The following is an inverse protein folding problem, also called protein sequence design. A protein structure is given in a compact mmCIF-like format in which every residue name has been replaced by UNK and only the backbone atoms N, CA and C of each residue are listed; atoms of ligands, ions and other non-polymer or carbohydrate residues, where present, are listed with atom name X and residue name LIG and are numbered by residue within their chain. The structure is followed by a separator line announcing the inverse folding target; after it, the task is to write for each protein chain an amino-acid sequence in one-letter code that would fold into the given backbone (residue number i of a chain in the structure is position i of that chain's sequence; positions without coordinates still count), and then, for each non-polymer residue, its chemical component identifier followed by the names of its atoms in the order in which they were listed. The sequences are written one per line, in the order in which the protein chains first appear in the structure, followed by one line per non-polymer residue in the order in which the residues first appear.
data_IF_764022798710
#
_entry.id   IF_764022798710
#
_cell.length_a   1.000
_cell.length_b   1.000
_cell.length_c   1.000
_cell.angle_alpha   90.00
_cell.angle_beta   90.00
_cell.angle_gamma   90.00
#
_symmetry.space_group_name_H-M   'P 1'
#
loop_
_entity.id
_entity.type
_entity.pdbx_description
1 polymer ?
#
# COMPACT_ATOMS: atom_id res chain seq x y z
N UNK A 1 -40.31 -12.16 19.87
CA UNK A 1 -39.73 -11.64 19.30
C UNK A 1 -38.68 -10.80 20.27
N UNK A 2 -37.54 -11.13 20.40
CA UNK A 2 -36.33 -11.11 21.32
C UNK A 2 -35.44 -9.53 21.01
N UNK A 3 -35.58 -8.38 21.87
CA UNK A 3 -34.73 -7.01 21.82
C UNK A 3 -33.84 -6.79 21.45
N UNK A 4 -32.89 -8.60 21.76
CA UNK A 4 -31.44 -8.58 20.45
C UNK A 4 -32.03 -8.57 19.10
N UNK A 5 -32.71 -8.75 18.35
CA UNK A 5 -32.64 -8.58 16.91
C UNK A 5 -32.93 -7.24 16.12
N UNK A 6 -32.50 -6.48 17.05
CA UNK A 6 -32.74 -4.81 16.79
C UNK A 6 -31.36 -4.13 16.62
N UNK A 7 -30.42 -5.00 17.41
CA UNK A 7 -28.80 -4.54 17.07
C UNK A 7 -28.11 -4.85 16.17
N UNK A 8 -28.42 -6.00 15.36
CA UNK A 8 -27.78 -6.76 14.50
C UNK A 8 -28.39 -6.27 12.60
N UNK A 9 -29.59 -5.60 12.73
CA UNK A 9 -29.75 -4.97 11.89
C UNK A 9 -29.33 -3.29 10.85
N UNK A 10 -28.74 -2.97 12.25
CA UNK A 10 -28.34 -1.26 11.89
C UNK A 10 -27.25 -1.60 11.94
N UNK A 11 -26.68 -1.60 10.27
CA UNK A 11 -25.43 -1.45 9.89
C UNK A 11 -24.96 0.14 9.85
N UNK A 12 -23.80 -0.22 11.19
CA UNK A 12 -23.14 1.38 11.59
C UNK A 12 -22.99 2.00 10.34
N UNK A 13 -23.12 3.45 10.65
CA UNK A 13 -23.32 4.46 8.90
C UNK A 13 -21.62 4.25 9.02
N UNK A 14 -20.34 4.52 9.15
CA UNK A 14 -19.41 4.10 8.68
C UNK A 14 -19.52 2.43 8.14
N UNK A 15 -20.25 1.40 8.32
CA UNK A 15 -20.13 0.32 7.38
C UNK A 15 -20.55 0.62 5.88
N UNK A 16 -22.09 1.40 5.84
CA UNK A 16 -22.66 1.75 4.96
C UNK A 16 -21.45 2.36 4.13
N UNK A 17 -21.04 3.93 4.38
CA UNK A 17 -20.05 3.92 3.76
C UNK A 17 -18.98 3.64 2.70
N UNK A 18 -18.31 2.64 3.50
CA UNK A 18 -17.18 1.57 2.95
C UNK A 18 -17.59 0.69 1.95
N UNK A 19 -18.90 0.23 2.08
CA UNK A 19 -19.18 -0.87 1.17
C UNK A 19 -19.86 -0.06 -0.26
N UNK A 20 -20.34 0.77 -0.59
CA UNK A 20 -20.45 1.24 -1.92
C UNK A 20 -19.37 1.34 -3.09
N UNK A 21 -19.85 1.16 -3.95
CA UNK A 21 -19.31 0.85 -5.09
C UNK A 21 -18.67 2.14 -5.93
N UNK A 22 -17.89 2.47 -6.14
CA UNK A 22 -17.43 3.98 -6.43
C UNK A 22 -17.24 4.19 -7.80
N UNK A 23 -17.99 3.35 -8.70
CA UNK A 23 -17.58 3.81 -10.10
C UNK A 23 -18.92 2.82 -10.74
N UNK A 24 -19.36 4.01 -11.98
CA UNK A 24 -20.27 3.62 -12.53
C UNK A 24 -20.63 2.25 -13.13
N UNK A 25 -19.80 1.34 -12.80
CA UNK A 25 -19.34 0.24 -13.52
C UNK A 25 -19.74 -0.70 -12.29
N UNK A 26 -20.13 -0.68 -11.06
CA UNK A 26 -20.20 -1.12 -9.81
C UNK A 26 -18.59 -2.30 -9.34
N UNK A 27 -17.84 -2.02 -9.68
CA UNK A 27 -16.60 -2.16 -8.86
C UNK A 27 -16.37 -1.51 -7.92
N UNK A 28 -16.18 -2.21 -6.08
CA UNK A 28 -16.04 -2.44 -4.82
C UNK A 28 -14.29 -1.90 -5.38
N UNK A 29 -13.61 -1.02 -4.88
CA UNK A 29 -11.84 -1.26 -4.82
C UNK A 29 -12.00 -2.55 -3.37
N UNK A 30 -10.50 -3.18 -4.01
CA UNK A 30 -10.08 -4.13 -2.82
C UNK A 30 -10.17 -3.67 -1.57
N UNK A 31 -9.34 -2.48 -1.03
CA UNK A 31 -9.54 -2.44 0.15
C UNK A 31 -10.42 -1.05 1.00
N UNK A 32 -11.40 -1.84 0.20
CA UNK A 32 -12.90 -1.46 0.91
C UNK A 32 -13.62 -2.13 1.18
N UNK A 33 -13.16 -3.82 0.78
CA UNK A 33 -13.70 -5.07 1.32
C UNK A 33 -13.08 -5.33 2.10
N UNK A 34 -12.00 -4.71 2.61
CA UNK A 34 -11.30 -4.97 3.67
C UNK A 34 -12.08 -5.94 5.15
N UNK A 35 -11.68 -6.45 5.69
CA UNK A 35 -12.24 -6.74 6.99
C UNK A 35 -11.50 -5.99 7.93
N UNK A 36 -12.80 -5.70 9.17
CA UNK A 36 -13.31 -4.43 10.15
C UNK A 36 -12.21 -4.61 10.81
N UNK A 37 -11.65 -5.72 11.63
CA UNK A 37 -10.19 -5.87 12.22
C UNK A 37 -9.43 -5.19 11.29
N UNK A 38 -9.03 -5.70 10.22
CA UNK A 38 -7.78 -5.13 9.72
C UNK A 38 -7.72 -3.63 9.74
N UNK A 39 -8.73 -3.03 9.11
CA UNK A 39 -9.06 -1.28 8.99
C UNK A 39 -9.02 -0.42 10.36
N UNK A 40 -9.75 -1.60 11.96
CA UNK A 40 -9.20 -0.52 13.07
C UNK A 40 -7.51 -0.97 13.62
N UNK A 41 -7.75 -2.07 13.21
CA UNK A 41 -5.68 -2.55 13.98
C UNK A 41 -4.90 -1.86 13.03
N UNK A 42 -5.17 -1.34 11.75
CA UNK A 42 -4.38 -0.42 11.00
C UNK A 42 -4.54 1.41 11.92
N UNK A 43 -5.71 1.64 11.92
CA UNK A 43 -6.22 2.80 12.90
C UNK A 43 -5.78 2.75 14.27
N UNK A 44 -5.40 1.60 15.38
CA UNK A 44 -4.63 0.98 16.36
C UNK A 44 -3.10 1.92 15.85
N UNK A 45 -2.50 1.72 14.92
CA UNK A 45 -1.07 1.81 14.63
C UNK A 45 -1.12 3.58 13.93
N UNK A 46 -2.26 4.41 14.16
CA UNK A 46 -1.89 5.16 14.03
C UNK A 46 -2.00 5.84 12.14
N UNK A 47 -2.32 4.82 11.87
CA UNK A 47 -2.23 5.34 10.34
C UNK A 47 -4.18 4.56 9.28
N UNK A 48 -4.88 5.45 9.30
CA UNK A 48 -5.80 5.34 8.52
C UNK A 48 -5.89 4.46 7.01
N UNK A 49 -6.76 3.55 6.78
CA UNK A 49 -6.75 3.05 5.05
C UNK A 49 -6.41 4.30 3.98
N UNK A 50 -7.81 5.14 4.78
CA UNK A 50 -8.04 6.37 3.49
C UNK A 50 -6.53 6.98 3.14
N UNK A 51 -5.82 7.14 3.89
CA UNK A 51 -4.39 7.58 3.43
C UNK A 51 -3.61 7.26 2.22
N UNK A 52 -4.23 5.63 1.96
CA UNK A 52 -3.23 4.99 0.94
C UNK A 52 -4.06 5.18 -0.23
N UNK A 53 -5.86 5.54 -0.19
CA UNK A 53 -6.60 5.26 -0.95
C UNK A 53 -6.26 5.30 -2.76
N UNK A 54 -5.37 6.36 -3.16
CA UNK A 54 -4.95 6.75 -4.08
C UNK A 54 -3.99 5.73 -4.36
N UNK A 55 -2.63 5.55 -3.71
CA UNK A 55 -2.11 4.31 -4.50
C UNK A 55 -2.67 2.66 -4.57
N UNK A 56 -3.92 2.68 -3.49
CA UNK A 56 -4.45 1.32 -3.95
C UNK A 56 -5.39 1.15 -5.72
N UNK A 57 -6.03 2.63 -5.32
CA UNK A 57 -6.86 2.67 -6.72
C UNK A 57 -5.64 2.70 -8.32
N UNK A 58 -4.43 3.38 -7.66
CA UNK A 58 -3.76 2.98 -8.97
C UNK A 58 -3.29 1.27 -9.10
N UNK A 59 -2.81 0.71 -8.11
CA UNK A 59 -2.75 -1.10 -8.17
C UNK A 59 -3.83 -1.11 -8.41
N UNK A 60 -5.35 -1.44 -8.88
CA UNK A 60 -6.02 -1.40 -9.01
C UNK A 60 -6.57 -1.16 -10.55
N UNK A 61 -6.21 -0.39 -10.68
CA UNK A 61 -6.22 0.56 -11.80
C UNK A 61 -4.61 -0.10 -13.06
N UNK A 62 -3.90 -0.69 -12.35
CA UNK A 62 -2.93 -1.03 -12.76
C UNK A 62 -2.93 -2.09 -14.41
N UNK A 63 -2.19 -1.39 -15.38
CA UNK A 63 -2.03 -2.30 -16.57
C UNK A 63 -1.25 -3.42 -16.77
N UNK A 64 -0.98 -4.34 -17.73
CA UNK A 64 0.42 -5.49 -17.80
C UNK A 64 0.97 -4.68 -18.32
N UNK A 65 1.31 -3.51 -19.22
CA UNK A 65 2.55 -2.74 -19.27
C UNK A 65 3.26 -1.84 -18.12
N UNK A 66 2.42 -1.40 -17.30
CA UNK A 66 3.02 -1.36 -15.82
C UNK A 66 4.00 -2.14 -15.35
N UNK A 67 3.38 -3.67 -14.94
CA UNK A 67 3.70 -4.34 -14.59
C UNK A 67 4.90 -5.11 -14.99
N UNK A 68 5.09 -5.08 -16.61
CA UNK A 68 6.45 -5.48 -17.30
C UNK A 68 7.56 -4.25 -17.07
N UNK A 69 7.05 -3.64 -16.71
CA UNK A 69 8.04 -2.37 -16.84
C UNK A 69 8.84 -1.97 -15.16
N UNK A 70 8.10 -2.54 -13.74
CA UNK A 70 8.38 -2.82 -12.86
C UNK A 70 9.76 -4.12 -12.55
N UNK A 71 8.81 -5.24 -13.44
CA UNK A 71 9.84 -6.82 -14.12
C UNK A 71 10.79 -6.16 -14.46
N UNK A 72 10.86 -5.59 -15.27
CA UNK A 72 11.96 -5.20 -15.68
C UNK A 72 13.27 -4.28 -14.99
N UNK A 73 12.39 -3.65 -13.75
CA UNK A 73 13.13 -2.89 -13.13
C UNK A 73 13.87 -3.46 -12.15
N UNK A 74 13.13 -4.67 -11.47
CA UNK A 74 13.51 -5.20 -10.33
C UNK A 74 14.54 -6.69 -10.83
N UNK A 75 14.45 -7.10 -12.00
CA UNK A 75 15.15 -8.34 -12.13
C UNK A 75 15.44 -8.39 -13.66
N UNK A 76 15.84 -6.94 -14.02
CA UNK A 76 17.05 -7.10 -15.40
C UNK A 76 18.54 -7.38 -14.28
N UNK A 77 19.27 -8.25 -15.47
CA UNK A 77 20.46 -8.77 -15.08
C UNK A 77 21.72 -7.18 -15.26
N UNK A 78 21.18 -6.58 -15.84
CA UNK A 78 22.12 -4.87 -15.67
C UNK A 78 21.79 -4.21 -15.26
N UNK A 79 21.90 -4.23 -13.67
CA UNK A 79 20.89 -3.12 -12.66
C UNK A 79 21.00 -1.67 -13.55
N UNK A 80 19.91 -1.08 -13.53
CA UNK A 80 20.23 0.37 -14.22
C UNK A 80 20.72 0.91 -13.12
N UNK A 81 21.98 2.27 -13.35
CA UNK A 81 22.72 2.43 -12.69
C UNK A 81 21.93 3.62 -11.38
N UNK A 82 21.15 3.66 -11.85
CA UNK A 82 20.04 4.69 -11.19
C UNK A 82 18.92 4.06 -10.02
N UNK A 83 18.70 2.55 -9.89
CA UNK A 83 17.88 1.81 -8.60
C UNK A 83 18.61 0.22 -8.91
N UNK A 84 18.63 0.10 -8.01
CA UNK A 84 19.03 -1.31 -7.48
C UNK A 84 18.13 -1.84 -5.82
N UNK A 85 17.66 -2.93 -6.69
CA UNK A 85 16.56 -3.47 -5.68
C UNK A 85 17.02 -4.02 -4.39
N UNK A 86 18.48 -4.45 -4.45
CA UNK A 86 18.53 -4.74 -3.04
C UNK A 86 19.04 -3.85 -1.97
N UNK A 87 19.47 -2.69 -2.67
CA UNK A 87 19.47 -1.21 -1.76
C UNK A 87 17.92 -0.98 -1.69
N UNK A 88 16.79 -1.16 -2.12
CA UNK A 88 15.56 -1.27 -2.10
C UNK A 88 15.10 -1.96 -0.53
N UNK A 89 15.70 -3.14 -0.65
CA UNK A 89 15.42 -4.17 0.49
C UNK A 89 15.94 -3.49 1.70
N UNK A 90 16.88 -3.19 1.77
CA UNK A 90 17.79 -2.46 2.67
C UNK A 90 17.35 -1.24 3.42
N UNK A 91 16.82 -0.39 2.44
CA UNK A 91 16.17 0.78 3.09
C UNK A 91 15.18 0.52 3.13
N UNK A 92 14.29 -0.70 3.05
CA UNK A 92 12.68 -1.32 3.42
C UNK A 92 12.80 -1.37 5.16
N UNK A 93 14.28 -2.45 5.43
CA UNK A 93 14.28 -2.94 6.76
C UNK A 93 15.08 -1.78 7.59
N UNK A 94 15.99 -0.55 6.91
CA UNK A 94 15.95 0.45 7.75
C UNK A 94 15.09 1.55 8.26
N UNK A 95 14.23 1.63 7.29
CA UNK A 95 12.91 2.01 7.63
C UNK A 95 11.66 1.51 8.48
N UNK A 96 11.57 0.14 8.38
CA UNK A 96 10.78 -0.28 9.23
C UNK A 96 11.49 -0.53 10.51
N UNK A 97 12.94 -0.89 10.61
CA UNK A 97 13.49 -0.79 12.33
C UNK A 97 13.62 0.62 12.68
N UNK A 98 13.18 1.64 11.93
CA UNK A 98 13.12 3.34 12.27
C UNK A 98 11.33 3.49 13.04
N UNK A 99 10.28 2.94 12.16
CA UNK A 99 9.47 2.70 12.38
C UNK A 99 9.08 2.69 13.65
N UNK A 100 9.70 0.96 13.75
CA UNK A 100 9.58 -0.08 15.41
C UNK A 100 9.84 1.39 16.12
N UNK A 101 11.61 2.02 15.96
CA UNK A 101 11.61 2.75 17.45
C UNK A 101 10.75 3.95 17.71
N UNK A 102 9.96 4.26 16.92
CA UNK A 102 8.93 5.41 17.08
C UNK A 102 7.31 5.10 17.27
N UNK A 103 7.09 3.64 17.70
CA UNK A 103 5.79 3.15 17.77
C UNK A 103 5.20 2.33 16.66
N UNK A 104 5.35 2.69 15.59
CA UNK A 104 4.43 2.30 14.33
C UNK A 104 4.92 1.04 13.70
N UNK A 105 5.35 -0.11 14.40
CA UNK A 105 5.94 -1.60 13.91
C UNK A 105 5.02 -2.35 13.39
N UNK A 106 3.66 -2.31 13.76
CA UNK A 106 2.79 -3.25 13.19
C UNK A 106 2.19 -2.63 11.97
N UNK A 107 2.21 -1.93 11.55
CA UNK A 107 1.89 -0.97 10.38
C UNK A 107 1.95 -1.54 9.15
N UNK A 108 3.78 -2.02 8.98
CA UNK A 108 4.04 -2.39 7.44
C UNK A 108 3.63 -3.90 7.49
N UNK A 109 3.62 -4.98 8.43
CA UNK A 109 2.73 -6.35 8.11
C UNK A 109 1.67 -5.96 8.06
N UNK A 110 0.97 -5.17 8.45
CA UNK A 110 -1.00 -5.01 8.56
C UNK A 110 -1.26 -4.57 6.80
N UNK A 111 0.10 -3.45 6.22
CA UNK A 111 -0.04 -3.01 4.74
C UNK A 111 0.28 -4.43 3.82
N UNK A 112 1.02 -5.14 3.98
CA UNK A 112 1.41 -5.66 3.41
C UNK A 112 0.34 -6.74 3.47
N UNK A 113 -0.13 -7.33 4.38
CA UNK A 113 -1.72 -8.16 4.25
C UNK A 113 -2.62 -7.80 3.88
N UNK A 114 -2.76 -6.17 3.62
CA UNK A 114 -3.96 -5.41 2.83
C UNK A 114 -3.56 -5.88 1.53
N UNK A 115 -2.48 -5.24 1.30
CA UNK A 115 -2.45 -5.34 -0.35
C UNK A 115 -2.36 -6.94 -1.24
N UNK A 116 -2.02 -7.83 0.00
CA UNK A 116 -2.01 -9.42 -0.59
C UNK A 116 -3.25 -9.75 -0.60
N UNK A 117 -4.34 -8.77 -0.59
CA UNK A 117 -5.57 -8.99 -0.78
C UNK A 117 -5.98 -8.58 -1.92
N UNK A 118 -5.29 -8.01 -2.63
CA UNK A 118 -5.46 -7.10 -3.93
C UNK A 118 -5.37 -8.23 -5.04
N UNK A 119 -4.73 -9.34 -5.01
CA UNK A 119 -5.00 -10.42 -5.94
C UNK A 119 -5.32 -11.57 -5.78
N UNK A 120 -6.30 -12.00 -5.08
CA UNK A 120 -6.82 -12.93 -4.86
C UNK A 120 -6.83 -14.08 -5.94
N UNK A 121 -6.06 -14.84 -5.57
CA UNK A 121 -6.15 -16.09 -6.57
C UNK A 121 -5.12 -17.04 -6.29
N UNK A 122 -5.23 -18.65 -6.71
CA UNK A 122 -4.47 -19.34 -6.34
C UNK A 122 -3.03 -19.13 -6.82
N UNK A 123 -2.87 -18.08 -8.23
CA UNK A 123 -1.78 -18.29 -9.18
C UNK A 123 -1.46 -16.60 -8.88
N UNK A 124 -0.83 -16.29 -7.89
CA UNK A 124 -0.48 -14.74 -7.88
C UNK A 124 0.86 -15.30 -9.30
N UNK A 125 1.08 -14.45 -10.42
CA UNK A 125 2.07 -14.36 -11.15
C UNK A 125 3.31 -13.47 -10.39
N UNK A 126 4.50 -13.62 -11.36
CA UNK A 126 5.86 -13.09 -10.94
C UNK A 126 5.29 -11.59 -11.23
N UNK A 127 4.71 -11.22 -12.05
CA UNK A 127 4.38 -9.79 -12.48
C UNK A 127 3.34 -8.99 -10.80
N UNK A 128 2.43 -10.03 -10.68
CA UNK A 128 1.42 -9.44 -9.57
C UNK A 128 2.67 -8.94 -8.09
N UNK A 129 2.99 -9.96 -8.28
CA UNK A 129 4.00 -9.90 -6.30
C UNK A 129 5.23 -8.92 -7.28
N UNK A 130 5.48 -8.54 -8.22
CA UNK A 130 6.85 -7.39 -8.10
C UNK A 130 5.80 -6.40 -7.90
N UNK A 131 4.59 -6.18 -8.62
CA UNK A 131 3.81 -4.71 -8.26
C UNK A 131 3.54 -4.78 -6.98
N UNK A 132 3.00 -5.91 -5.67
CA UNK A 132 2.62 -5.84 -4.49
C UNK A 132 4.08 -5.45 -3.93
N UNK A 133 5.23 -5.56 -3.97
CA UNK A 133 6.30 -5.39 -3.76
C UNK A 133 6.66 -3.92 -4.23
N UNK A 134 6.67 -3.46 -5.08
CA UNK A 134 6.78 -2.09 -5.12
C UNK A 134 5.39 -0.99 -4.83
N UNK A 135 4.68 -1.10 -4.69
CA UNK A 135 3.39 -0.70 -4.01
C UNK A 135 3.54 -0.11 -2.44
N UNK A 136 3.82 -1.79 -1.87
CA UNK A 136 4.49 -1.90 -0.22
C UNK A 136 5.63 -0.80 0.09
N UNK A 137 6.58 -0.93 -1.05
CA UNK A 137 7.61 0.41 -0.65
C UNK A 137 7.31 1.69 -1.03
N UNK A 138 6.31 1.56 -1.66
CA UNK A 138 5.72 3.26 -2.08
C UNK A 138 4.69 3.76 -0.56
N UNK A 139 4.00 2.63 0.26
CA UNK A 139 3.21 2.96 1.30
C UNK A 139 4.24 3.29 1.99
N UNK A 140 5.46 2.67 2.18
CA UNK A 140 6.67 2.54 3.54
C UNK A 140 7.08 3.99 3.25
N UNK A 141 7.35 4.17 1.94
CA UNK A 141 7.84 5.57 1.74
C UNK A 141 6.79 6.96 2.27
N UNK A 142 5.84 6.94 2.06
CA UNK A 142 4.32 7.79 2.57
C UNK A 142 4.74 7.51 4.17
N UNK A 143 5.05 6.77 4.78
CA UNK A 143 4.74 5.92 5.97
C UNK A 143 6.13 7.21 7.02
N UNK A 144 7.26 6.87 5.95
CA UNK A 144 8.95 7.41 6.21
C UNK A 144 8.64 8.91 6.29
N UNK A 145 8.42 9.39 5.18
CA UNK A 145 8.00 10.94 5.02
C UNK A 145 6.94 11.63 6.26
N UNK A 146 6.31 10.87 6.93
CA UNK A 146 5.60 11.23 8.34
C UNK A 146 6.71 11.71 9.48
N UNK A 147 7.79 10.64 9.21
CA UNK A 147 9.04 10.86 10.08
C UNK A 147 10.04 11.66 9.92
N UNK A 148 10.05 12.22 9.18
CA UNK A 148 11.29 12.54 8.71
C UNK A 148 11.54 14.28 9.45
N UNK A 149 10.86 14.49 10.37
CA UNK A 149 10.89 15.81 11.19
C UNK A 149 11.62 15.28 12.35
N UNK A 150 11.95 13.79 12.13
CA UNK A 150 12.54 13.07 13.59
C UNK A 150 13.74 12.41 12.86
N UNK A 151 13.45 11.87 11.98
CA UNK A 151 14.66 11.43 11.41
C UNK A 151 14.85 11.73 9.96
N UNK A 152 15.81 12.76 9.47
CA UNK A 152 15.54 13.28 8.43
C UNK A 152 15.96 12.19 7.52
N UNK A 153 17.01 11.39 7.81
CA UNK A 153 17.63 10.39 6.78
C UNK A 153 16.56 9.19 6.10
N UNK A 154 14.90 9.77 6.28
CA UNK A 154 13.92 8.87 5.99
C UNK A 154 13.62 9.02 4.89
N UNK A 155 14.06 10.93 4.24
CA UNK A 155 13.35 11.40 3.04
C UNK A 155 14.33 11.10 1.56
N UNK A 156 15.50 10.13 2.19
CA UNK A 156 16.29 9.72 1.14
C UNK A 156 15.46 8.17 1.07
N UNK A 157 15.73 7.53 2.03
CA UNK A 157 14.92 6.38 2.06
C UNK A 157 13.63 6.34 0.84
N UNK A 158 12.84 7.07 1.61
CA UNK A 158 11.67 7.06 0.99
C UNK A 158 11.59 7.50 -0.77
N UNK A 159 12.52 8.25 -1.05
CA UNK A 159 12.10 8.76 -2.61
C UNK A 159 13.14 7.70 -3.44
N UNK A 160 13.87 6.92 -2.45
CA UNK A 160 14.51 5.78 -3.19
C UNK A 160 13.20 4.75 -3.19
N UNK A 161 12.49 4.38 -2.34
CA UNK A 161 11.46 3.31 -2.13
C UNK A 161 10.20 3.52 -3.15
N UNK A 162 10.19 4.67 -3.46
CA UNK A 162 9.12 5.42 -4.51
C UNK A 162 9.54 5.19 -5.97
N UNK A 163 10.76 4.96 -6.19
CA UNK A 163 11.17 5.21 -7.20
C UNK A 163 10.81 4.35 -9.02
N UNK A 164 10.16 2.84 -7.65
CA UNK A 164 10.22 1.98 -9.12
C UNK A 164 9.05 2.10 -9.48
N UNK A 165 7.69 2.58 -8.87
CA UNK A 165 6.28 3.05 -8.74
C UNK A 165 6.36 4.45 -10.04
N UNK A 166 6.79 5.83 -9.45
CA UNK A 166 7.50 6.73 -10.15
C UNK A 166 7.83 6.59 -11.43
N UNK A 167 9.05 5.60 -11.36
CA UNK A 167 9.48 5.25 -13.16
C UNK A 167 8.10 4.16 -14.34
N UNK A 168 7.56 3.46 -13.27
CA UNK A 168 6.34 2.78 -13.96
C UNK A 168 5.37 3.48 -14.21
N UNK A 169 4.42 4.03 -13.82
CA UNK A 169 3.35 4.80 -13.55
C UNK A 169 3.32 6.22 -13.79
N UNK A 170 4.35 7.26 -14.06
CA UNK A 170 4.63 8.19 -14.38
C UNK A 170 4.44 9.79 -12.98
N UNK A 171 5.33 10.40 -13.09
CA UNK A 171 5.32 11.33 -12.47
C UNK A 171 3.72 12.21 -11.84
N UNK A 172 3.10 12.14 -12.69
CA UNK A 172 1.73 11.63 -12.20
C UNK A 172 1.22 10.88 -10.63
N UNK A 173 1.69 10.03 -10.57
CA UNK A 173 2.04 8.99 -9.20
C UNK A 173 2.20 9.87 -8.16
N UNK A 174 3.35 10.83 -8.55
CA UNK A 174 4.35 11.52 -7.53
C UNK A 174 3.10 12.81 -6.63
N UNK A 175 2.16 12.87 -7.68
CA UNK A 175 1.34 14.31 -7.30
C UNK A 175 0.13 13.62 -5.99
N UNK A 176 -0.11 11.94 -6.16
CA UNK A 176 -0.70 11.46 -4.67
C UNK A 176 0.00 11.16 -3.59
N UNK A 177 1.01 11.24 -3.67
CA UNK A 177 2.08 10.38 -2.32
C UNK A 177 2.61 12.00 -1.66
N UNK A 178 2.19 13.14 -1.83
CA UNK A 178 2.82 14.15 -0.62
C UNK A 178 1.30 15.27 -0.22
#
# INVERSE_FOLDING_TARGET
MDVNDYIENENDPVLEQWGIAVNTRGHVPFYRQLYFPDVYELRQCGYDIRRFEELFDLLENARISHARKVHSLLHVEYASTIFDPNIAKQYELNVWATLHRFGAAEAPPLLKKVLGQAFPGESVTHYASDLMTCFFWSSLAMMARDYVWRAPELELMADYLDFPLKAAFGIEALLLAA
#
